data_IF_236782696786
#
_entry.id   IF_236782696786
#
_cell.length_a   1.000
_cell.length_b   1.000
_cell.length_c   1.000
_cell.angle_alpha   90.00
_cell.angle_beta   90.00
_cell.angle_gamma   90.00
#
_symmetry.space_group_name_H-M   'P 1'
#
loop_
_entity.id
_entity.type
_entity.pdbx_description
1 polymer ?
#
# COMPACT_ATOMS: atom_id res chain seq x y z
N UNK A 1 9.03 16.99 -20.79
CA UNK A 1 10.34 17.86 -20.42
C UNK A 1 10.93 16.79 -19.41
N UNK A 2 9.73 17.32 -18.22
CA UNK A 2 9.79 16.73 -16.68
C UNK A 2 10.57 15.37 -16.45
N UNK A 3 8.96 14.72 -17.17
CA UNK A 3 9.15 13.18 -16.87
C UNK A 3 10.20 12.55 -17.51
N UNK A 4 10.49 12.60 -18.78
CA UNK A 4 12.38 12.26 -19.46
C UNK A 4 13.45 11.86 -18.87
N UNK A 5 13.56 13.54 -18.21
CA UNK A 5 14.70 13.32 -17.38
C UNK A 5 14.55 12.68 -16.11
N UNK A 6 13.88 12.60 -14.92
CA UNK A 6 14.02 11.60 -14.12
C UNK A 6 13.60 10.28 -14.65
N UNK A 7 13.20 9.46 -15.59
CA UNK A 7 13.05 8.28 -16.18
C UNK A 7 14.30 8.36 -16.92
N UNK A 8 15.29 9.20 -17.45
CA UNK A 8 16.62 9.07 -17.47
C UNK A 8 17.65 9.06 -16.59
N UNK A 9 17.60 9.16 -15.78
CA UNK A 9 18.70 9.46 -14.47
C UNK A 9 18.50 8.24 -13.42
N UNK A 10 17.10 7.51 -13.47
CA UNK A 10 16.62 6.72 -12.28
C UNK A 10 16.60 5.40 -13.05
N UNK A 11 16.88 5.31 -14.50
CA UNK A 11 16.18 4.06 -15.01
C UNK A 11 14.94 3.41 -14.78
N UNK A 12 14.07 4.29 -14.36
CA UNK A 12 12.59 3.92 -14.10
C UNK A 12 12.04 3.87 -15.25
N UNK A 13 11.86 2.81 -16.30
CA UNK A 13 10.76 2.47 -17.02
C UNK A 13 9.63 2.83 -16.37
N UNK A 14 8.76 3.83 -17.14
CA UNK A 14 7.11 3.63 -17.12
C UNK A 14 6.48 3.00 -17.89
N UNK A 15 6.16 1.85 -17.67
CA UNK A 15 5.39 1.11 -18.27
C UNK A 15 4.20 2.05 -19.21
N UNK A 16 4.39 2.04 -20.68
CA UNK A 16 3.29 2.00 -21.30
C UNK A 16 1.72 1.85 -21.18
N UNK A 17 0.87 2.58 -21.16
CA UNK A 17 -0.24 2.54 -20.91
C UNK A 17 -0.91 1.12 -21.77
N UNK A 18 -0.30 0.89 -22.52
CA UNK A 18 -0.90 -0.33 -23.76
C UNK A 18 -0.65 -1.97 -23.12
N UNK A 19 0.12 -2.38 -21.73
CA UNK A 19 0.29 -3.82 -21.39
C UNK A 19 -0.77 -4.21 -20.36
N UNK A 20 -1.85 -3.23 -20.03
CA UNK A 20 -2.66 -3.92 -18.94
C UNK A 20 -4.06 -4.58 -19.45
N UNK A 21 -4.29 -4.43 -20.96
CA UNK A 21 -5.20 -5.49 -21.90
C UNK A 21 -4.93 -6.65 -21.44
N UNK A 22 -3.39 -7.35 -21.51
CA UNK A 22 -2.87 -9.06 -21.61
C UNK A 22 -2.78 -10.02 -19.99
N UNK A 23 -3.10 -9.01 -18.98
CA UNK A 23 -3.10 -9.85 -18.06
C UNK A 23 -4.59 -10.69 -17.61
N UNK A 24 -5.41 -10.52 -18.08
CA UNK A 24 -6.78 -10.73 -17.63
C UNK A 24 -7.02 -12.34 -18.74
N UNK A 25 -6.00 -13.00 -19.03
CA UNK A 25 -6.43 -14.25 -20.41
C UNK A 25 -6.24 -15.36 -19.23
N UNK A 26 -5.74 -15.40 -17.83
CA UNK A 26 -6.20 -16.83 -17.09
C UNK A 26 -7.32 -17.00 -16.38
N UNK A 27 -8.11 -17.31 -17.51
CA UNK A 27 -9.15 -17.59 -16.57
C UNK A 27 -8.97 -19.24 -15.84
N UNK A 28 -9.26 -18.74 -14.27
CA UNK A 28 -9.31 -19.93 -13.44
C UNK A 28 -9.97 -21.22 -13.94
N UNK A 29 -9.02 -22.48 -14.42
CA UNK A 29 -9.78 -23.59 -14.42
C UNK A 29 -11.08 -23.66 -13.14
N UNK A 30 -12.28 -23.79 -14.06
CA UNK A 30 -13.25 -24.04 -13.35
C UNK A 30 -13.26 -25.66 -12.82
N UNK A 31 -12.73 -26.09 -11.24
CA UNK A 31 -12.77 -27.44 -10.42
C UNK A 31 -14.25 -27.82 -10.82
N UNK A 32 -14.61 -28.39 -11.50
CA UNK A 32 -15.92 -29.41 -11.71
C UNK A 32 -15.92 -29.79 -10.20
N UNK A 33 -17.19 -29.59 -9.41
CA UNK A 33 -17.47 -30.19 -8.20
C UNK A 33 -18.41 -31.18 -8.46
N UNK A 34 -17.78 -32.24 -8.46
CA UNK A 34 -18.52 -33.69 -8.21
C UNK A 34 -20.32 -33.34 -8.10
N UNK A 35 -21.46 -34.35 -7.58
CA UNK A 35 -22.62 -34.49 -7.24
C UNK A 35 -22.21 -34.45 -5.75
N UNK A 36 -22.69 -33.29 -5.50
CA UNK A 36 -22.98 -33.47 -3.47
C UNK A 36 -24.45 -34.14 -2.91
N UNK A 37 -23.92 -34.81 -1.80
CA UNK A 37 -25.24 -35.31 -1.26
C UNK A 37 -26.25 -34.83 -1.12
N UNK A 38 -27.24 -35.09 -0.79
CA UNK A 38 -28.29 -34.46 -0.32
C UNK A 38 -28.12 -33.81 1.32
N UNK A 39 -27.51 -34.70 1.85
CA UNK A 39 -27.05 -34.70 3.38
C UNK A 39 -26.24 -33.17 3.51
N UNK A 40 -24.97 -33.16 2.27
CA UNK A 40 -23.98 -31.67 2.41
C UNK A 40 -24.79 -31.04 1.61
N UNK A 41 -25.69 -31.07 0.86
CA UNK A 41 -26.46 -29.67 0.57
C UNK A 41 -27.54 -29.30 1.14
N UNK A 42 -27.56 -29.99 2.29
CA UNK A 42 -28.85 -29.54 3.58
C UNK A 42 -27.51 -28.90 4.54
N UNK A 43 -26.86 -29.29 4.57
CA UNK A 43 -25.84 -28.56 6.00
C UNK A 43 -25.41 -27.43 5.14
N UNK A 44 -24.95 -27.36 3.88
CA UNK A 44 -24.48 -26.02 2.88
C UNK A 44 -25.82 -24.79 3.09
N UNK A 45 -26.68 -25.30 3.17
CA UNK A 45 -27.84 -24.41 3.28
C UNK A 45 -28.29 -24.13 4.45
N UNK A 46 -28.31 -24.77 5.69
CA UNK A 46 -28.20 -24.23 6.31
C UNK A 46 -27.19 -23.41 7.52
N UNK A 47 -26.00 -23.48 6.66
CA UNK A 47 -24.68 -22.92 6.74
C UNK A 47 -24.75 -21.60 6.41
N UNK A 48 -25.42 -21.52 5.03
CA UNK A 48 -25.43 -20.45 4.49
C UNK A 48 -26.72 -19.66 5.17
N UNK A 49 -27.84 -19.96 5.81
CA UNK A 49 -28.98 -18.94 6.54
C UNK A 49 -28.37 -18.64 7.70
N UNK A 50 -27.28 -19.18 8.51
CA UNK A 50 -26.70 -18.52 9.47
C UNK A 50 -26.02 -17.71 9.26
N UNK A 51 -24.95 -18.05 8.76
CA UNK A 51 -24.29 -16.60 7.91
C UNK A 51 -24.98 -15.29 7.76
N UNK A 52 -26.12 -15.76 6.66
CA UNK A 52 -26.63 -14.40 6.04
C UNK A 52 -27.62 -13.91 7.09
N UNK A 53 -28.07 -14.39 8.22
CA UNK A 53 -28.73 -13.86 9.65
C UNK A 53 -27.60 -13.60 10.46
N UNK A 54 -26.09 -13.41 10.48
CA UNK A 54 -25.32 -13.12 11.27
C UNK A 54 -25.18 -11.51 10.39
N UNK A 55 -24.68 -11.33 9.25
CA UNK A 55 -24.42 -10.50 8.54
C UNK A 55 -25.80 -8.95 8.46
N UNK A 56 -26.59 -9.64 8.75
CA UNK A 56 -27.73 -8.65 9.00
C UNK A 56 -27.74 -8.14 10.34
N UNK A 57 -27.74 -8.82 11.07
CA UNK A 57 -27.52 -8.54 12.50
C UNK A 57 -26.17 -7.58 12.92
N UNK A 58 -25.13 -7.75 11.77
CA UNK A 58 -23.96 -6.98 12.59
C UNK A 58 -24.06 -5.59 11.30
N UNK A 59 -24.93 -5.57 10.19
CA UNK A 59 -25.24 -4.78 9.88
C UNK A 59 -25.97 -3.50 10.44
N UNK A 60 -27.15 -3.80 10.88
CA UNK A 60 -27.80 -3.42 11.81
C UNK A 60 -27.74 -2.96 13.08
N UNK A 61 -26.75 -3.24 13.69
CA UNK A 61 -25.91 -2.61 14.78
C UNK A 61 -25.09 -1.95 14.28
N UNK A 62 -24.34 -2.33 13.22
CA UNK A 62 -23.16 -0.85 12.93
C UNK A 62 -24.25 0.26 12.61
N UNK A 63 -25.46 0.17 11.90
CA UNK A 63 -25.80 1.69 10.95
C UNK A 63 -26.50 2.15 12.35
N UNK A 64 -26.84 1.39 13.58
CA UNK A 64 -27.19 2.69 14.69
C UNK A 64 -26.14 3.15 15.02
N UNK A 65 -25.22 2.53 14.91
CA UNK A 65 -23.22 3.09 15.44
C UNK A 65 -23.22 2.34 16.80
N UNK A 66 -23.58 1.31 16.65
CA UNK A 66 -23.28 -0.07 17.92
C UNK A 66 -21.56 -0.67 17.37
N UNK A 67 -20.45 -0.36 18.18
CA UNK A 67 -19.57 -0.90 18.17
C UNK A 67 -19.62 -2.72 18.11
N UNK A 68 -18.69 -2.84 16.71
CA UNK A 68 -19.17 -4.47 15.92
C UNK A 68 -18.05 -5.51 17.34
N UNK A 69 -18.49 -6.74 17.53
CA UNK A 69 -17.23 -7.17 17.93
C UNK A 69 -16.37 -8.25 17.03
N UNK A 70 -15.49 -9.16 17.16
CA UNK A 70 -14.40 -9.65 16.36
C UNK A 70 -15.32 -10.91 15.74
N UNK A 71 -16.79 -11.40 16.60
CA UNK A 71 -17.36 -12.43 15.49
C UNK A 71 -18.35 -11.65 14.33
N UNK A 72 -18.81 -10.65 14.58
CA UNK A 72 -19.54 -9.81 13.93
C UNK A 72 -18.99 -9.55 12.48
N UNK A 73 -17.59 -8.68 13.27
CA UNK A 73 -16.56 -8.82 11.68
C UNK A 73 -16.33 -9.98 11.24
N UNK A 74 -16.09 -11.42 11.40
CA UNK A 74 -16.11 -12.33 11.06
C UNK A 74 -17.34 -12.72 9.52
N UNK A 75 -18.13 -12.39 10.46
CA UNK A 75 -19.68 -12.62 9.69
C UNK A 75 -19.93 -12.07 8.48
N UNK A 76 -19.42 -10.47 8.51
CA UNK A 76 -19.09 -9.93 7.25
C UNK A 76 -17.85 -10.06 6.24
N UNK A 77 -17.29 -10.49 6.87
CA UNK A 77 -15.96 -10.26 6.48
C UNK A 77 -16.55 -12.10 4.82
N UNK A 78 -17.17 -12.62 5.23
CA UNK A 78 -18.07 -13.85 4.71
C UNK A 78 -19.55 -14.05 3.79
N UNK A 79 -19.54 -12.22 3.98
CA UNK A 79 -21.16 -11.99 3.08
C UNK A 79 -20.66 -12.09 1.76
N UNK A 80 -21.62 -12.71 1.10
CA UNK A 80 -21.74 -12.59 -0.28
C UNK A 80 -22.93 -12.24 -0.95
N UNK A 81 -22.64 -12.35 -2.46
CA UNK A 81 -24.46 -12.10 -2.93
C UNK A 81 -24.97 -11.00 -2.86
N UNK A 82 -26.00 -10.98 -2.56
CA UNK A 82 -27.33 -10.32 -2.08
C UNK A 82 -26.30 -9.32 -0.55
N UNK A 83 -26.04 -10.06 0.54
CA UNK A 83 -25.47 -9.61 1.99
C UNK A 83 -24.23 -8.64 1.48
N UNK A 84 -23.37 -8.93 0.47
CA UNK A 84 -22.42 -8.04 0.24
C UNK A 84 -22.78 -6.66 -0.69
N UNK A 85 -23.90 -6.89 -1.32
CA UNK A 85 -24.57 -5.54 -1.83
C UNK A 85 -24.74 -4.67 -0.84
N UNK A 86 -25.76 -5.68 0.55
CA UNK A 86 -26.02 -4.90 1.56
C UNK A 86 -25.35 -4.21 2.95
N UNK A 87 -23.87 -5.30 2.75
CA UNK A 87 -22.93 -4.47 3.39
C UNK A 87 -22.45 -3.11 2.65
N UNK A 88 -22.03 -3.51 1.44
CA UNK A 88 -21.53 -1.97 0.59
C UNK A 88 -22.52 -0.67 0.58
N UNK A 89 -23.59 -0.88 0.89
CA UNK A 89 -24.94 0.24 1.10
C UNK A 89 -24.91 0.22 2.51
N UNK A 90 -24.80 -0.01 3.49
CA UNK A 90 -24.63 -0.14 4.61
C UNK A 90 -23.20 1.03 5.07
N UNK A 91 -22.40 0.66 4.33
CA UNK A 91 -20.73 1.36 4.55
C UNK A 91 -20.67 2.25 4.03
N UNK A 92 -21.87 2.91 2.89
CA UNK A 92 -22.20 3.99 2.18
C UNK A 92 -22.40 4.84 2.84
N UNK A 93 -23.86 4.01 3.60
CA UNK A 93 -24.60 5.13 4.51
C UNK A 93 -23.55 5.97 5.61
N UNK A 94 -22.85 4.56 6.73
CA UNK A 94 -22.37 5.09 7.67
C UNK A 94 -20.93 6.27 7.25
N UNK A 95 -20.11 5.98 5.98
CA UNK A 95 -19.80 7.11 5.31
C UNK A 95 -20.14 8.58 5.31
N UNK A 96 -21.34 8.42 4.66
CA UNK A 96 -22.11 9.30 4.27
C UNK A 96 -22.47 10.19 5.47
N UNK A 97 -22.94 9.32 6.39
CA UNK A 97 -23.29 10.46 7.85
C UNK A 97 -22.24 10.98 8.69
N UNK A 98 -20.81 10.76 8.14
CA UNK A 98 -19.84 11.60 9.05
C UNK A 98 -18.96 11.91 8.15
N UNK A 99 -19.36 12.01 6.66
CA UNK A 99 -18.46 13.00 5.90
C UNK A 99 -19.59 13.63 4.63
N UNK A 100 -19.86 14.88 5.60
CA UNK A 100 -20.52 15.83 5.08
C UNK A 100 -20.32 16.06 3.66
N UNK A 101 -21.52 16.00 2.85
CA UNK A 101 -20.81 16.40 1.28
C UNK A 101 -20.30 15.48 0.04
N UNK A 102 -20.24 14.29 1.10
CA UNK A 102 -19.68 13.00 0.11
C UNK A 102 -18.11 13.87 -0.24
N UNK A 103 -17.55 14.26 0.32
CA UNK A 103 -16.09 14.81 0.09
C UNK A 103 -15.41 13.79 0.38
N UNK A 104 -14.04 13.25 -0.13
CA UNK A 104 -12.74 12.74 -0.22
C UNK A 104 -11.74 13.79 0.06
N UNK A 105 -10.57 13.39 1.01
CA UNK A 105 -9.61 14.17 1.06
C UNK A 105 -8.35 13.40 0.34
N UNK A 106 -7.73 13.86 -0.40
CA UNK A 106 -6.30 13.10 -0.84
C UNK A 106 -5.19 14.56 -0.52
N UNK A 107 -4.05 13.68 0.05
CA UNK A 107 -2.72 14.46 -0.22
C UNK A 107 -1.66 14.58 -1.62
N UNK A 108 -1.16 15.38 -2.22
CA UNK A 108 -0.49 15.14 -3.31
C UNK A 108 1.08 14.88 -2.59
N UNK A 109 1.69 13.66 -2.90
CA UNK A 109 3.15 13.53 -2.13
C UNK A 109 4.28 13.26 -3.55
N UNK A 110 5.49 14.03 -3.00
CA UNK A 110 6.65 13.34 -3.92
C UNK A 110 7.26 11.93 -2.93
N UNK A 111 7.26 11.11 -3.72
CA UNK A 111 7.95 10.17 -3.57
C UNK A 111 9.28 9.87 -3.04
N UNK A 112 9.60 9.49 -2.04
CA UNK A 112 11.20 9.98 -1.73
C UNK A 112 11.96 7.91 -1.39
N UNK A 113 12.07 7.66 -2.56
CA UNK A 113 12.52 6.12 -1.92
C UNK A 113 14.18 6.14 -2.00
N UNK A 114 14.41 6.39 -1.03
CA UNK A 114 16.25 6.09 -0.31
C UNK A 114 16.78 5.57 -0.30
N UNK A 115 16.48 3.97 -0.63
CA UNK A 115 17.15 2.83 -1.28
C UNK A 115 15.93 1.64 -1.59
N UNK A 116 16.99 1.01 -2.61
CA UNK A 116 15.57 -0.27 -2.86
C UNK A 116 16.98 -1.32 -2.41
N UNK A 117 17.85 -1.10 -1.77
CA UNK A 117 18.57 -2.51 -0.51
C UNK A 117 17.45 -2.61 0.37
N UNK A 118 17.32 -3.85 0.64
CA UNK A 118 16.40 -4.38 1.76
C UNK A 118 17.29 -5.45 2.16
N UNK A 119 17.38 -5.88 3.90
CA UNK A 119 17.50 -7.02 4.56
C UNK A 119 16.64 -8.37 3.86
N UNK A 120 15.25 -7.85 3.82
CA UNK A 120 13.57 -8.84 3.26
C UNK A 120 14.35 -9.22 2.16
N UNK A 121 13.23 -10.23 1.68
CA UNK A 121 13.11 -10.94 0.69
C UNK A 121 11.72 -11.20 0.29
N UNK A 122 10.99 -10.20 0.73
CA UNK A 122 9.38 -10.72 0.85
C UNK A 122 8.94 -10.84 -1.14
N UNK A 123 8.13 -12.34 -1.06
CA UNK A 123 7.62 -12.62 -2.44
C UNK A 123 6.61 -11.82 -2.93
N UNK A 124 6.49 -10.78 -3.01
CA UNK A 124 5.56 -10.11 -3.44
C UNK A 124 6.25 -9.11 -4.06
N UNK A 125 7.57 -8.00 -3.50
CA UNK A 125 8.42 -7.07 -3.48
C UNK A 125 8.80 -7.33 -5.08
N UNK A 126 8.75 -6.02 -5.93
CA UNK A 126 9.45 -5.95 -7.04
C UNK A 126 10.50 -4.67 -7.30
N UNK A 127 9.98 -4.23 -5.88
CA UNK A 127 11.12 -2.85 -5.71
C UNK A 127 12.48 -3.14 -5.17
N UNK A 128 12.82 -4.16 -4.48
CA UNK A 128 14.25 -4.74 -3.88
C UNK A 128 15.46 -5.05 -4.96
N UNK A 129 16.47 -4.84 -4.43
CA UNK A 129 17.56 -4.75 -5.33
C UNK A 129 18.73 -5.33 -4.39
N UNK A 130 19.52 -6.58 -4.57
CA UNK A 130 21.13 -6.56 -4.49
C UNK A 130 21.95 -5.75 -4.68
N UNK A 131 23.49 -5.68 -4.30
CA UNK A 131 24.00 -4.50 -4.46
C UNK A 131 24.76 -4.28 -5.77
N UNK A 132 24.61 -5.87 -6.24
CA UNK A 132 25.67 -6.05 -7.60
C UNK A 132 24.26 -5.78 -8.64
N UNK A 133 22.80 -5.71 -8.62
CA UNK A 133 21.84 -5.72 -9.42
C UNK A 133 21.76 -4.57 -10.24
N UNK A 134 21.14 -4.32 -11.70
CA UNK A 134 20.84 -2.97 -12.40
C UNK A 134 20.15 -2.99 -11.72
N UNK A 135 20.06 -1.42 -11.33
CA UNK A 135 19.32 -0.33 -11.04
C UNK A 135 18.90 -0.60 -9.32
N UNK A 136 20.62 -0.90 -8.92
CA UNK A 136 20.42 -0.80 -7.55
C UNK A 136 20.62 0.73 -7.28
N UNK A 137 20.59 1.59 -5.80
CA UNK A 137 20.50 2.56 -5.91
C UNK A 137 20.58 3.06 -4.69
N UNK A 138 20.95 4.10 -4.22
CA UNK A 138 20.73 4.65 -2.23
C UNK A 138 21.17 6.34 -2.76
N UNK A 139 19.49 7.12 -2.65
CA UNK A 139 20.01 8.47 -2.34
C UNK A 139 20.58 9.63 -1.38
N UNK A 140 21.38 10.15 -1.92
CA UNK A 140 21.94 11.03 -1.20
C UNK A 140 21.23 12.01 -1.05
N UNK A 141 21.38 13.00 0.44
CA UNK A 141 20.90 14.25 0.59
C UNK A 141 20.59 15.22 -0.13
N UNK A 142 21.76 15.40 -1.22
CA UNK A 142 21.20 16.31 -2.54
C UNK A 142 20.52 15.35 -3.65
N UNK A 143 20.20 14.14 -3.73
CA UNK A 143 19.14 13.64 -4.25
C UNK A 143 18.04 13.62 -3.70
N UNK A 144 17.86 13.77 -2.54
CA UNK A 144 16.19 13.59 -1.66
C UNK A 144 15.81 15.50 -1.68
N UNK A 145 16.91 16.14 -1.99
CA UNK A 145 16.57 17.50 -1.62
C UNK A 145 16.13 17.80 -3.54
N UNK A 146 16.94 17.75 -4.35
CA UNK A 146 16.59 17.90 -5.52
C UNK A 146 15.09 17.24 -5.66
N UNK A 147 14.95 16.38 -5.34
CA UNK A 147 13.11 15.55 -5.60
C UNK A 147 12.34 15.79 -4.77
N UNK A 148 12.64 16.71 -3.75
CA UNK A 148 11.80 17.11 -2.40
C UNK A 148 11.61 18.82 -2.95
N UNK A 149 12.43 19.72 -3.16
CA UNK A 149 12.31 21.30 -4.41
C UNK A 149 11.25 20.72 -5.43
N UNK A 150 11.40 19.69 -6.49
CA UNK A 150 10.28 19.85 -7.59
C UNK A 150 8.64 19.28 -6.81
N UNK A 151 9.27 18.58 -5.75
CA UNK A 151 7.89 18.12 -5.58
C UNK A 151 7.09 19.42 -4.83
N UNK A 152 7.82 20.23 -3.94
CA UNK A 152 7.15 21.45 -3.34
C UNK A 152 6.65 22.68 -4.43
N UNK A 153 7.65 22.62 -5.77
CA UNK A 153 7.47 23.51 -6.94
C UNK A 153 6.33 22.91 -7.70
N UNK A 154 5.34 21.82 -7.71
CA UNK A 154 4.33 21.25 -7.88
C UNK A 154 3.33 21.09 -6.86
N UNK A 155 3.32 21.40 -5.88
CA UNK A 155 2.26 21.86 -5.11
C UNK A 155 2.17 20.87 -4.23
N UNK A 156 2.85 19.42 -3.97
CA UNK A 156 2.82 18.85 -3.35
C UNK A 156 2.78 19.26 -1.50
N UNK A 157 2.52 18.45 -0.92
CA UNK A 157 2.10 18.88 0.50
C UNK A 157 2.79 18.03 1.61
N UNK A 158 3.22 16.72 1.28
CA UNK A 158 4.10 15.88 1.95
C UNK A 158 5.38 15.03 0.86
N UNK A 159 6.50 14.87 1.84
CA UNK A 159 7.08 14.04 1.00
C UNK A 159 6.95 12.66 1.58
N UNK A 160 6.46 11.67 0.62
CA UNK A 160 6.42 10.37 1.17
C UNK A 160 7.80 9.38 1.42
N UNK A 161 8.53 8.99 2.18
CA UNK A 161 9.75 8.78 2.04
C UNK A 161 9.70 7.07 2.94
N UNK A 162 10.43 6.27 1.78
CA UNK A 162 10.28 4.71 1.96
C UNK A 162 11.51 4.42 1.37
N UNK A 163 11.79 2.97 2.25
CA UNK A 163 13.06 2.16 1.72
C UNK A 163 12.77 0.64 2.06
N UNK A 164 13.72 0.11 1.56
CA UNK A 164 13.93 -1.46 2.07
C UNK A 164 14.17 -1.54 3.65
N UNK A 165 13.77 -2.48 4.50
CA UNK A 165 13.88 -2.49 5.86
C UNK A 165 15.55 -3.05 6.11
N UNK A 166 16.21 -2.06 7.22
CA UNK A 166 17.47 -2.68 7.49
C UNK A 166 18.59 -2.94 6.79
N UNK A 167 18.53 -2.41 5.46
CA UNK A 167 19.48 -2.86 4.41
C UNK A 167 21.02 -3.19 4.95
N UNK A 168 21.43 -2.10 6.26
CA UNK A 168 22.95 -1.80 6.60
C UNK A 168 22.95 -3.08 7.53
N UNK A 169 22.21 -4.12 7.71
CA UNK A 169 22.05 -5.68 8.74
C UNK A 169 22.71 -6.45 7.59
N UNK A 170 22.20 -6.26 6.47
CA UNK A 170 22.92 -7.84 5.27
C UNK A 170 23.67 -7.13 3.97
N UNK A 171 23.89 -5.93 3.49
CA UNK A 171 24.71 -5.43 2.68
C UNK A 171 25.40 -4.32 2.97
N UNK A 172 26.63 -4.58 3.30
CA UNK A 172 27.90 -4.01 3.64
C UNK A 172 28.15 -2.65 2.43
N UNK A 173 27.71 -2.51 1.62
CA UNK A 173 27.10 -1.30 0.70
C UNK A 173 26.97 -0.61 0.92
N UNK A 174 25.16 -0.40 1.58
CA UNK A 174 24.92 0.08 2.54
C UNK A 174 25.32 0.25 3.40
N UNK A 175 25.70 -0.25 4.40
CA UNK A 175 26.56 0.48 5.25
C UNK A 175 28.25 1.06 4.98
N UNK A 176 28.67 0.98 4.12
CA UNK A 176 29.85 1.53 3.52
C UNK A 176 28.91 3.06 3.24
N UNK A 177 28.34 3.08 2.40
CA UNK A 177 27.08 4.65 1.82
C UNK A 177 26.29 5.30 3.11
N UNK A 178 25.95 4.32 3.98
CA UNK A 178 25.14 5.38 5.17
C UNK A 178 26.87 5.98 6.12
N UNK A 179 27.84 5.33 6.49
CA UNK A 179 29.03 5.97 7.02
C UNK A 179 29.06 7.37 6.07
N UNK A 180 29.48 6.79 4.42
CA UNK A 180 29.98 8.05 4.12
C UNK A 180 28.95 9.26 4.25
N UNK A 181 28.07 9.17 4.12
CA UNK A 181 26.71 10.44 4.53
C UNK A 181 26.91 10.92 5.62
N UNK A 182 27.37 9.93 6.66
CA UNK A 182 28.15 10.69 7.95
C UNK A 182 26.64 10.07 9.49
N UNK A 183 26.03 8.64 8.84
CA UNK A 183 25.01 7.72 9.79
C UNK A 183 25.22 6.97 9.55
N UNK A 184 24.80 6.42 11.25
CA UNK A 184 25.33 4.80 11.48
C UNK A 184 24.32 3.98 11.18
N UNK A 185 22.98 4.57 10.74
CA UNK A 185 21.94 3.45 10.63
C UNK A 185 21.35 4.04 9.41
N UNK A 186 20.46 3.34 9.07
CA UNK A 186 18.93 3.72 8.38
C UNK A 186 17.99 4.52 8.75
N UNK A 187 17.61 4.23 9.97
CA UNK A 187 16.74 4.79 10.71
C UNK A 187 17.22 6.34 11.17
N UNK A 188 18.42 6.37 11.66
CA UNK A 188 18.93 7.59 11.81
C UNK A 188 19.16 8.83 10.38
N UNK A 189 19.81 7.47 9.26
CA UNK A 189 19.46 8.88 7.88
C UNK A 189 18.07 9.03 7.51
N UNK A 190 16.77 8.37 8.04
CA UNK A 190 15.13 8.60 7.36
C UNK A 190 15.47 9.94 8.60
N UNK A 191 15.03 10.02 9.61
CA UNK A 191 15.00 11.25 10.62
C UNK A 191 15.67 12.24 10.21
N UNK A 192 16.99 12.18 9.82
CA UNK A 192 18.24 13.34 9.27
C UNK A 192 17.60 13.81 7.66
N UNK A 193 17.04 12.87 7.11
CA UNK A 193 16.78 13.39 5.65
C UNK A 193 14.59 13.67 5.86
N UNK A 194 14.40 13.36 6.84
CA UNK A 194 12.89 13.65 7.56
C UNK A 194 13.25 15.12 7.46
N UNK A 195 14.20 15.54 8.79
CA UNK A 195 14.48 16.71 9.10
C UNK A 195 14.70 18.07 8.08
N UNK A 196 15.82 17.61 6.97
CA UNK A 196 16.11 18.00 5.67
C UNK A 196 15.51 18.49 4.79
N UNK A 197 14.27 17.44 4.69
CA UNK A 197 13.60 17.96 3.43
C UNK A 197 12.01 18.83 3.83
N UNK A 198 11.78 18.78 5.51
CA UNK A 198 10.97 19.77 5.99
C UNK A 198 11.46 21.31 5.87
N UNK A 199 12.78 21.31 6.61
CA UNK A 199 13.34 22.39 6.92
C UNK A 199 13.68 23.20 5.78
N UNK A 200 14.06 22.44 4.50
CA UNK A 200 14.36 23.13 3.40
C UNK A 200 13.29 23.61 2.25
N UNK A 201 12.09 22.36 2.22
CA UNK A 201 10.89 22.62 1.54
C UNK A 201 9.86 23.12 1.87
N UNK A 202 9.47 22.98 3.33
CA UNK A 202 8.27 22.73 3.90
C UNK A 202 7.38 21.70 4.23
N UNK A 203 7.84 20.46 3.25
CA UNK A 203 6.79 19.86 2.82
C UNK A 203 7.01 18.75 4.23
N UNK A 204 5.51 18.14 4.35
CA UNK A 204 5.49 17.35 5.66
C UNK A 204 5.95 15.83 5.99
N UNK A 205 7.48 15.34 6.22
CA UNK A 205 7.58 14.00 6.04
C UNK A 205 6.65 13.03 6.09
N UNK A 206 6.64 11.51 5.38
CA UNK A 206 5.85 10.69 6.15
C UNK A 206 6.51 9.70 5.65
N UNK A 207 7.37 8.91 6.70
CA UNK A 207 7.60 7.61 7.05
C UNK A 207 7.44 6.42 6.70
N UNK A 208 7.62 6.12 5.54
CA UNK A 208 6.78 4.67 5.42
C UNK A 208 7.96 3.11 5.59
N UNK A 209 8.85 3.28 6.39
CA UNK A 209 10.20 2.47 6.63
C UNK A 209 9.46 0.93 7.21
N UNK A 210 10.01 0.24 6.50
CA UNK A 210 9.59 -1.40 7.27
C UNK A 210 10.34 -1.42 9.10
#
# INVERSE_FOLDING_TARGET
MVRERVAARWGVMLPSLGSVAEAHRASPSRRFVGPISCGEALQQLTQASVIHSSVLQAIDRALRGDRLDASEGYALMGASGPDLVRLMQAASELSDSVRPHRRGTYSRKVFLPLTNMCQDRCGYCTFVKGPNQRGVYTMTPDDVLDVARQGAELGCKEALISLGDHPELRHQEMADALREFGYGSTPEYVAAMSELVFRETGLLPHTNCG
#
